data_IF_471423667180
#
_entry.id   IF_471423667180
#
_cell.length_a   1.000
_cell.length_b   1.000
_cell.length_c   1.000
_cell.angle_alpha   90.00
_cell.angle_beta   90.00
_cell.angle_gamma   90.00
#
_symmetry.space_group_name_H-M   'P 1'
#
loop_
_entity.id
_entity.type
_entity.pdbx_description
1 polymer ?
#
# COMPACT_ATOMS: atom_id res chain seq x y z
N UNK A 1 -49.13 0.76 23.00
CA UNK A 1 -49.03 -0.24 21.36
C UNK A 1 -47.99 0.21 20.38
N UNK A 2 -47.08 -0.25 19.64
CA UNK A 2 -46.56 0.30 18.74
C UNK A 2 -46.50 -0.54 17.74
N UNK A 3 -46.94 -0.38 16.69
CA UNK A 3 -47.52 -1.54 15.32
C UNK A 3 -46.47 -2.25 14.78
N UNK A 4 -46.59 -3.53 14.64
CA UNK A 4 -45.61 -5.10 14.60
C UNK A 4 -46.51 -5.19 12.47
N UNK A 5 -46.00 -4.01 11.82
CA UNK A 5 -46.33 -4.19 10.61
C UNK A 5 -45.65 -4.41 9.66
N UNK A 6 -44.41 -3.34 10.19
CA UNK A 6 -43.11 -2.96 9.38
C UNK A 6 -42.03 -4.36 9.19
N UNK A 7 -42.28 -5.65 9.08
CA UNK A 7 -41.48 -6.83 9.02
C UNK A 7 -41.52 -7.83 7.90
N UNK A 8 -42.89 -7.69 7.06
CA UNK A 8 -43.06 -8.14 5.40
C UNK A 8 -42.17 -7.38 4.76
N UNK A 9 -41.41 -7.66 4.05
CA UNK A 9 -40.77 -7.40 3.06
C UNK A 9 -39.20 -7.89 2.33
N UNK A 10 -38.55 -9.19 3.64
CA UNK A 10 -37.59 -10.00 3.10
C UNK A 10 -38.02 -11.10 2.15
N UNK A 11 -38.72 -10.95 0.89
CA UNK A 11 -38.69 -12.37 0.50
C UNK A 11 -37.30 -13.52 0.19
N UNK A 12 -37.64 -15.07 0.75
CA UNK A 12 -36.09 -15.67 1.06
C UNK A 12 -36.17 -16.04 -0.70
N UNK A 13 -34.87 -15.88 -0.50
CA UNK A 13 -33.59 -15.83 -1.62
C UNK A 13 -33.73 -17.36 -2.00
N UNK A 14 -34.07 -17.96 -3.14
CA UNK A 14 -34.84 -19.39 -2.95
C UNK A 14 -33.12 -20.07 -3.08
N UNK A 15 -33.29 -21.46 -2.14
CA UNK A 15 -31.81 -22.00 -1.46
C UNK A 15 -31.02 -22.52 -2.82
N UNK A 16 -31.35 -22.27 -4.35
CA UNK A 16 -30.51 -22.70 -5.21
C UNK A 16 -29.77 -21.44 -5.64
N UNK A 17 -30.52 -20.46 -5.40
CA UNK A 17 -29.71 -18.73 -6.14
C UNK A 17 -28.90 -18.23 -5.05
N UNK A 18 -29.00 -18.89 -3.55
CA UNK A 18 -28.10 -18.25 -2.27
C UNK A 18 -27.25 -20.01 -2.37
N UNK A 19 -27.24 -21.18 -3.18
CA UNK A 19 -26.06 -22.26 -3.73
C UNK A 19 -25.16 -21.57 -4.62
N UNK A 20 -25.86 -21.15 -5.76
CA UNK A 20 -25.19 -20.73 -6.86
C UNK A 20 -24.33 -19.44 -6.46
N UNK A 21 -24.87 -18.23 -5.91
CA UNK A 21 -24.03 -16.81 -5.29
C UNK A 21 -22.65 -17.67 -4.69
N UNK A 22 -23.14 -18.62 -3.43
CA UNK A 22 -22.31 -19.02 -2.70
C UNK A 22 -21.21 -19.42 -3.77
N UNK A 23 -21.45 -20.33 -4.71
CA UNK A 23 -20.49 -21.20 -5.53
C UNK A 23 -19.62 -20.11 -6.29
N UNK A 24 -20.70 -18.79 -6.69
CA UNK A 24 -19.45 -17.69 -7.65
C UNK A 24 -18.83 -17.05 -6.60
N UNK A 25 -18.87 -17.00 -5.78
CA UNK A 25 -18.23 -15.97 -5.00
C UNK A 25 -16.98 -16.75 -4.39
N UNK A 26 -16.87 -18.61 -3.98
CA UNK A 26 -15.85 -19.48 -3.49
C UNK A 26 -15.05 -19.55 -4.94
N UNK A 27 -15.64 -19.44 -6.33
CA UNK A 27 -14.82 -19.37 -7.32
C UNK A 27 -13.83 -17.98 -7.87
N UNK A 28 -14.74 -16.76 -7.66
CA UNK A 28 -13.89 -15.20 -7.38
C UNK A 28 -13.05 -15.24 -6.36
N UNK A 29 -13.27 -15.65 -5.25
CA UNK A 29 -12.23 -15.79 -4.07
C UNK A 29 -10.81 -16.57 -4.86
N UNK A 30 -11.24 -17.72 -5.07
CA UNK A 30 -9.92 -18.55 -5.80
C UNK A 30 -9.36 -18.00 -6.99
N UNK A 31 -10.52 -17.61 -7.88
CA UNK A 31 -9.63 -16.70 -8.81
C UNK A 31 -8.71 -15.51 -8.61
N UNK A 32 -9.08 -14.81 -7.64
CA UNK A 32 -8.54 -13.80 -7.01
C UNK A 32 -6.70 -14.10 -6.57
N UNK A 33 -7.48 -15.21 -5.48
CA UNK A 33 -5.87 -16.06 -5.02
C UNK A 33 -5.20 -16.37 -5.96
N UNK A 34 -5.74 -17.03 -7.00
CA UNK A 34 -5.02 -17.54 -8.40
C UNK A 34 -4.13 -16.02 -9.13
N UNK A 35 -5.36 -15.33 -9.27
CA UNK A 35 -4.39 -13.75 -10.01
C UNK A 35 -3.17 -13.25 -8.91
N UNK A 36 -3.60 -13.17 -8.35
CA UNK A 36 -2.32 -12.59 -6.83
C UNK A 36 -1.03 -13.53 -7.09
N UNK A 37 -1.41 -15.31 -6.82
CA UNK A 37 -0.30 -15.81 -7.02
C UNK A 37 0.52 -15.78 -8.29
N UNK A 38 -0.19 -15.74 -9.39
CA UNK A 38 0.49 -14.95 -10.91
C UNK A 38 0.85 -14.17 -10.78
N UNK A 39 0.31 -12.47 -9.86
CA UNK A 39 1.27 -11.63 -10.19
C UNK A 39 2.33 -11.63 -9.33
N UNK A 40 2.49 -12.42 -8.38
CA UNK A 40 3.64 -12.46 -7.37
C UNK A 40 4.16 -13.14 -7.72
N UNK A 41 4.09 -14.29 -8.81
CA UNK A 41 5.46 -15.58 -9.29
C UNK A 41 5.65 -14.69 -10.65
N UNK A 42 4.89 -13.60 -10.91
CA UNK A 42 5.24 -13.14 -12.60
C UNK A 42 6.41 -12.13 -12.57
N UNK A 43 7.61 -12.82 -13.15
CA UNK A 43 9.13 -12.27 -13.45
C UNK A 43 8.83 -10.63 -13.65
N UNK A 44 9.46 -10.05 -12.49
CA UNK A 44 9.45 -8.60 -12.51
C UNK A 44 11.53 -8.59 -12.78
N UNK A 45 11.88 -7.25 -13.22
CA UNK A 45 13.19 -7.37 -13.90
C UNK A 45 13.45 -6.24 -12.72
N UNK A 46 14.88 -6.43 -12.32
CA UNK A 46 15.04 -4.88 -11.61
C UNK A 46 15.27 -3.79 -12.82
N UNK A 47 15.02 -2.73 -12.34
CA UNK A 47 15.15 -1.47 -12.45
C UNK A 47 16.57 -1.01 -13.09
N UNK A 48 17.96 -1.56 -12.30
CA UNK A 48 19.17 -1.47 -12.21
C UNK A 48 19.99 -1.99 -12.95
N UNK A 49 20.02 -3.40 -12.63
CA UNK A 49 20.92 -4.24 -13.02
C UNK A 49 20.45 -5.91 -14.08
N UNK A 50 18.80 -5.14 -14.14
CA UNK A 50 17.83 -5.67 -15.76
C UNK A 50 17.56 -7.25 -14.73
N UNK A 51 18.28 -7.66 -14.20
CA UNK A 51 18.50 -9.02 -13.53
C UNK A 51 16.29 -9.54 -13.08
N UNK A 52 16.20 -10.41 -13.75
CA UNK A 52 14.80 -11.59 -13.59
C UNK A 52 14.78 -12.23 -11.79
N UNK A 53 13.57 -11.05 -11.49
CA UNK A 53 13.50 -11.04 -10.08
C UNK A 53 11.67 -11.95 -9.78
N UNK A 54 11.30 -12.40 -8.95
CA UNK A 54 10.69 -12.30 -8.08
C UNK A 54 10.01 -11.52 -7.12
N UNK A 55 9.23 -11.19 -7.05
CA UNK A 55 8.63 -9.95 -6.04
C UNK A 55 8.61 -9.79 -4.80
N UNK A 56 9.25 -11.54 -4.13
CA UNK A 56 9.28 -11.26 -2.38
C UNK A 56 10.74 -10.99 -2.64
N UNK A 57 11.34 -11.47 -3.47
CA UNK A 57 12.76 -10.71 -3.88
C UNK A 57 13.44 -9.44 -3.82
N UNK A 58 12.22 -8.35 -4.27
CA UNK A 58 12.43 -7.35 -4.86
C UNK A 58 13.55 -6.13 -3.70
N UNK A 59 13.11 -6.23 -2.77
CA UNK A 59 13.15 -5.51 -1.85
C UNK A 59 14.85 -6.02 -1.52
N UNK A 60 14.97 -6.79 -1.04
CA UNK A 60 16.48 -7.54 -0.54
C UNK A 60 17.36 -7.48 -1.43
N UNK A 61 16.80 -7.55 -2.74
CA UNK A 61 17.92 -7.54 -4.17
C UNK A 61 18.49 -6.03 -4.23
N UNK A 62 17.42 -4.84 -4.22
CA UNK A 62 17.79 -3.48 -4.22
C UNK A 62 18.51 -3.45 -3.26
N UNK A 63 18.51 -3.61 -2.26
CA UNK A 63 19.53 -3.52 -1.11
C UNK A 63 20.96 -3.64 -0.97
N UNK A 64 21.69 -5.21 -2.11
CA UNK A 64 22.76 -5.27 -2.49
C UNK A 64 23.16 -5.10 -3.77
N UNK A 65 22.14 -4.93 -4.55
CA UNK A 65 22.06 -4.72 -5.83
C UNK A 65 23.50 -3.52 -6.33
N UNK A 66 24.49 -3.97 -6.69
CA UNK A 66 25.86 -2.99 -6.82
C UNK A 66 25.26 -1.74 -8.15
N UNK A 67 23.83 -1.90 -8.81
CA UNK A 67 24.06 -0.59 -9.74
C UNK A 67 22.99 -0.25 -9.14
N UNK A 68 22.36 -0.59 -7.81
CA UNK A 68 21.40 0.81 -7.36
C UNK A 68 22.62 1.38 -6.20
N UNK A 69 23.34 1.13 -5.76
CA UNK A 69 24.77 1.87 -4.97
C UNK A 69 24.49 2.91 -5.75
N UNK A 70 24.78 3.68 -6.59
CA UNK A 70 25.07 4.03 -7.81
C UNK A 70 24.76 5.91 -7.56
N UNK A 71 22.86 4.99 -7.42
CA UNK A 71 22.08 6.46 -7.38
C UNK A 71 21.11 6.31 -6.44
N UNK A 72 21.39 6.48 -5.04
CA UNK A 72 20.47 6.65 -3.94
C UNK A 72 18.87 7.01 -4.36
N UNK A 73 19.23 8.30 -5.12
CA UNK A 73 17.69 8.84 -4.95
C UNK A 73 16.88 7.71 -5.69
N UNK A 74 17.39 7.64 -6.66
CA UNK A 74 16.55 6.23 -7.54
C UNK A 74 16.73 4.97 -7.01
N UNK A 75 16.99 4.89 -5.76
CA UNK A 75 16.79 3.39 -4.70
C UNK A 75 15.50 3.81 -4.41
N UNK A 76 15.67 4.63 -3.86
CA UNK A 76 14.46 4.93 -2.75
C UNK A 76 13.32 5.09 -3.34
N UNK A 77 13.01 5.52 -4.99
CA UNK A 77 12.14 5.83 -5.97
C UNK A 77 12.12 4.56 -6.09
N UNK A 78 12.75 3.93 -6.42
CA UNK A 78 11.98 2.47 -6.77
C UNK A 78 11.87 1.85 -5.30
N UNK A 79 11.94 1.64 -4.15
CA UNK A 79 11.72 1.30 -2.96
C UNK A 79 10.53 2.23 -2.60
N UNK A 80 10.01 3.05 -2.49
CA UNK A 80 8.54 3.88 -2.99
C UNK A 80 7.70 3.35 -3.66
N UNK A 81 7.79 2.87 -5.25
CA UNK A 81 7.13 2.52 -6.34
C UNK A 81 6.77 1.19 -5.46
N UNK A 82 7.68 0.40 -5.03
CA UNK A 82 7.19 -1.08 -4.95
C UNK A 82 6.46 -1.15 -3.91
N UNK A 83 6.76 -0.35 -2.71
CA UNK A 83 5.69 -0.30 -1.22
C UNK A 83 4.12 0.22 -1.66
N UNK A 84 4.70 1.11 -2.47
CA UNK A 84 2.67 1.31 -2.95
C UNK A 84 1.84 0.24 -4.05
N UNK A 85 2.99 -0.43 -4.14
CA UNK A 85 2.37 -1.13 -5.48
C UNK A 85 0.95 -1.96 -5.05
N UNK A 86 0.05 -2.17 -6.57
CA UNK A 86 -1.06 -2.93 -5.96
C UNK A 86 -1.05 -4.63 -5.29
N UNK A 87 0.51 -5.20 -5.86
CA UNK A 87 0.88 -6.43 -5.10
C UNK A 87 1.16 -6.28 -3.82
N UNK A 88 1.87 -5.43 -2.85
CA UNK A 88 1.72 -5.30 -1.84
C UNK A 88 0.33 -4.80 -1.08
N UNK A 89 -0.19 -4.13 -1.26
CA UNK A 89 -1.50 -3.58 -1.06
C UNK A 89 -2.41 -4.67 -0.69
N UNK A 90 -2.42 -5.52 -1.89
CA UNK A 90 -3.37 -6.66 -1.46
C UNK A 90 -3.23 -8.15 -1.36
N UNK A 91 -1.86 -7.90 -0.90
CA UNK A 91 -1.12 -9.56 -0.11
C UNK A 91 -1.33 -8.86 1.13
N UNK A 92 -1.07 -7.80 1.79
CA UNK A 92 -0.76 -7.37 3.09
C UNK A 92 -2.53 -7.03 3.79
N UNK A 93 -3.20 -6.93 2.91
CA UNK A 93 -5.41 -7.19 2.98
C UNK A 93 -5.81 -8.47 2.85
N UNK A 94 -5.25 -9.45 2.03
CA UNK A 94 -5.36 -10.83 1.89
C UNK A 94 -5.01 -11.54 3.10
N UNK A 95 -3.84 -11.53 3.78
CA UNK A 95 -3.14 -11.74 5.09
C UNK A 95 -4.19 -11.41 6.19
N UNK A 96 -4.74 -9.78 6.45
CA UNK A 96 -5.29 -9.57 7.40
C UNK A 96 -6.59 -10.16 6.84
N UNK A 97 -7.18 -10.13 5.98
CA UNK A 97 -8.27 -10.89 5.92
C UNK A 97 -8.63 -12.73 6.45
N UNK A 98 -7.53 -13.07 5.79
CA UNK A 98 -7.63 -14.26 6.06
C UNK A 98 -7.43 -14.63 8.16
N UNK A 99 -6.75 -13.78 8.62
CA UNK A 99 -6.57 -13.93 10.00
C UNK A 99 -7.54 -13.51 10.41
N UNK A 100 -8.58 -12.22 9.94
CA UNK A 100 -9.41 -11.97 10.84
C UNK A 100 -10.54 -13.52 10.49
N UNK A 101 -10.78 -13.71 9.67
CA UNK A 101 -11.82 -14.77 9.53
C UNK A 101 -11.16 -15.99 10.11
N UNK A 102 -10.01 -16.34 9.78
CA UNK A 102 -9.51 -18.11 10.79
C UNK A 102 -9.84 -17.55 12.45
N UNK A 103 -9.41 -16.61 12.91
CA UNK A 103 -9.74 -16.02 14.19
C UNK A 103 -11.23 -16.25 14.70
N UNK A 104 -11.88 -15.67 13.65
CA UNK A 104 -12.93 -15.98 14.22
C UNK A 104 -13.78 -17.20 13.68
N UNK A 105 -13.90 -18.19 13.22
CA UNK A 105 -14.56 -19.48 12.82
C UNK A 105 -14.17 -20.08 13.69
N UNK A 106 -12.36 -20.05 14.42
CA UNK A 106 -11.72 -20.70 15.60
C UNK A 106 -12.79 -19.98 16.70
N UNK A 107 -12.43 -19.33 17.04
CA UNK A 107 -13.66 -18.56 18.36
C UNK A 107 -14.89 -19.32 18.15
N UNK A 108 -15.57 -19.17 17.16
CA UNK A 108 -16.90 -20.28 16.95
C UNK A 108 -17.37 -21.18 17.17
N UNK A 109 -16.16 -22.16 16.68
CA UNK A 109 -16.13 -23.49 17.04
C UNK A 109 -15.36 -23.96 18.72
N UNK A 110 -14.41 -23.25 19.02
CA UNK A 110 -14.14 -23.24 20.30
C UNK A 110 -14.13 -21.93 20.96
N UNK A 111 -14.93 -21.90 21.70
CA UNK A 111 -15.20 -20.68 22.87
C UNK A 111 -14.22 -20.71 23.34
N UNK A 112 -12.81 -21.62 23.84
CA UNK A 112 -11.79 -21.28 24.63
C UNK A 112 -10.81 -20.28 24.26
N UNK A 113 -10.74 -20.49 22.44
CA UNK A 113 -9.66 -19.54 21.68
C UNK A 113 -10.31 -18.08 21.57
N UNK A 114 -11.71 -17.48 22.19
CA UNK A 114 -12.10 -15.91 22.74
C UNK A 114 -10.79 -15.17 22.53
N UNK A 115 -10.06 -15.76 23.80
CA UNK A 115 -8.91 -15.41 24.63
C UNK A 115 -7.73 -14.91 23.78
N UNK A 116 -8.05 -15.49 22.69
CA UNK A 116 -6.42 -15.61 20.94
C UNK A 116 -7.22 -14.13 20.32
N UNK A 117 -8.42 -13.93 20.37
CA UNK A 117 -9.18 -13.22 19.04
C UNK A 117 -8.77 -11.38 19.18
N UNK A 118 -8.67 -11.12 18.35
CA UNK A 118 -8.08 -9.70 18.53
C UNK A 118 -9.73 -8.74 18.69
N UNK A 119 -9.40 -7.55 19.68
CA UNK A 119 -10.66 -7.05 20.03
C UNK A 119 -10.71 -5.50 20.18
N UNK A 120 -11.76 -5.04 19.87
CA UNK A 120 -11.62 -3.52 20.05
C UNK A 120 -13.22 -3.26 20.29
N UNK A 121 -14.03 -4.33 20.64
CA UNK A 121 -15.19 -3.61 21.04
C UNK A 121 -15.71 -3.56 22.51
N UNK A 122 -15.16 -4.67 23.14
CA UNK A 122 -15.07 -5.33 24.16
C UNK A 122 -13.76 -4.23 25.15
N UNK A 123 -14.80 -3.63 26.31
CA UNK A 123 -14.59 -2.72 27.39
C UNK A 123 -13.31 -3.19 28.37
N UNK A 124 -13.66 -4.74 28.62
CA UNK A 124 -12.97 -5.78 29.66
C UNK A 124 -13.01 -7.14 29.01
N UNK A 125 -11.81 -8.10 29.43
CA UNK A 125 -12.11 -9.01 29.07
C UNK A 125 -12.85 -10.23 29.52
N UNK A 126 -13.62 -10.14 30.65
CA UNK A 126 -14.82 -10.61 30.87
C UNK A 126 -16.03 -10.91 29.74
N UNK A 127 -15.78 -9.34 29.37
CA UNK A 127 -16.85 -9.17 28.60
C UNK A 127 -16.30 -10.03 26.89
N UNK A 128 -15.25 -9.92 26.77
CA UNK A 128 -14.70 -10.60 25.20
C UNK A 128 -15.11 -11.94 25.63
N UNK A 129 -14.54 -12.49 27.06
CA UNK A 129 -14.44 -14.03 26.99
C UNK A 129 -16.20 -14.57 27.24
N UNK A 130 -16.95 -13.43 27.35
CA UNK A 130 -18.33 -13.77 27.33
C UNK A 130 -18.84 -13.80 26.19
N UNK A 131 -17.78 -13.49 24.80
CA UNK A 131 -18.47 -13.62 23.32
C UNK A 131 -19.03 -12.31 22.58
N UNK A 132 -19.25 -11.32 23.84
CA UNK A 132 -20.24 -10.15 23.21
C UNK A 132 -19.82 -9.33 22.38
N UNK A 133 -18.40 -9.42 21.73
CA UNK A 133 -17.88 -9.03 20.67
C UNK A 133 -18.43 -9.98 18.99
N UNK A 134 -19.09 -11.23 19.01
CA UNK A 134 -18.85 -12.45 18.06
C UNK A 134 -19.66 -10.97 17.07
N UNK A 135 -20.34 -10.36 17.06
CA UNK A 135 -21.42 -10.28 16.12
C UNK A 135 -20.89 -9.13 15.33
N UNK A 136 -19.85 -8.60 15.84
CA UNK A 136 -19.57 -7.01 14.92
C UNK A 136 -17.37 -7.30 15.14
N UNK A 137 -17.08 -7.75 15.94
CA UNK A 137 -16.04 -7.11 16.22
C UNK A 137 -14.85 -7.84 14.92
N UNK A 138 -15.05 -8.65 14.28
CA UNK A 138 -13.99 -9.16 12.58
C UNK A 138 -14.28 -7.77 12.07
N UNK A 139 -15.45 -6.75 11.75
CA UNK A 139 -15.58 -5.75 11.18
C UNK A 139 -15.05 -4.54 11.71
N UNK A 140 -14.62 -4.68 13.01
CA UNK A 140 -14.28 -3.26 13.90
C UNK A 140 -12.21 -3.50 13.88
N UNK A 141 -11.49 -5.19 14.10
CA UNK A 141 -10.73 -5.25 13.78
C UNK A 141 -10.31 -4.87 12.09
N UNK A 142 -10.89 -5.12 11.11
CA UNK A 142 -10.22 -5.48 9.95
C UNK A 142 -10.63 -3.90 9.35
N UNK A 143 -11.49 -3.42 9.43
CA UNK A 143 -11.54 -1.75 9.29
C UNK A 143 -10.43 -1.10 9.85
N UNK A 144 -10.45 -1.24 11.01
CA UNK A 144 -8.83 -0.56 11.62
C UNK A 144 -7.69 -1.17 10.88
N UNK A 145 -7.32 -2.15 10.99
CA UNK A 145 -6.03 -2.65 10.45
C UNK A 145 -5.66 -2.37 8.98
N UNK A 146 -6.61 -2.57 8.62
CA UNK A 146 -6.97 -1.97 6.88
C UNK A 146 -6.54 -0.96 7.01
N UNK A 147 -7.01 0.11 7.28
CA UNK A 147 -6.76 1.42 7.35
C UNK A 147 -5.38 1.70 7.60
N UNK A 148 -4.76 1.06 8.83
CA UNK A 148 -3.76 1.29 8.58
C UNK A 148 -2.40 0.95 7.39
N UNK A 149 -2.67 -0.43 7.42
CA UNK A 149 -2.23 -1.04 5.41
C UNK A 149 -2.85 0.14 4.18
N UNK A 150 -3.93 0.88 4.44
CA UNK A 150 -4.16 1.87 3.29
C UNK A 150 -3.15 3.09 3.60
N UNK A 151 -2.92 3.27 5.04
CA UNK A 151 -2.30 4.33 5.21
C UNK A 151 -0.46 4.96 5.19
N UNK A 152 0.14 3.49 5.41
CA UNK A 152 1.21 2.68 4.76
C UNK A 152 1.47 2.98 2.91
N UNK A 153 0.30 2.72 2.53
CA UNK A 153 0.62 2.48 0.85
C UNK A 153 0.39 3.85 0.34
N UNK A 154 -0.26 4.89 1.31
CA UNK A 154 -0.60 6.21 0.88
C UNK A 154 0.50 7.09 1.10
N UNK A 155 1.36 6.86 2.13
CA UNK A 155 3.05 7.38 2.67
C UNK A 155 3.31 7.16 1.46
N UNK A 156 4.25 5.91 1.41
CA UNK A 156 4.77 5.06 0.33
C UNK A 156 4.36 6.07 -1.21
N UNK A 157 3.43 5.88 -1.64
CA UNK A 157 3.05 6.81 -2.71
C UNK A 157 3.09 7.99 -2.95
N UNK A 158 2.60 8.78 -1.91
CA UNK A 158 3.22 10.39 -1.62
C UNK A 158 4.63 10.06 -1.75
N UNK A 159 5.58 9.59 -1.21
CA UNK A 159 6.96 10.07 -1.12
C UNK A 159 7.33 9.79 -2.50
N UNK A 160 7.18 8.28 -3.31
CA UNK A 160 7.18 8.12 -4.93
C UNK A 160 7.04 9.77 -5.55
N UNK A 161 5.78 10.00 -5.53
CA UNK A 161 5.86 11.61 -6.18
C UNK A 161 6.36 12.39 -5.50
N UNK A 162 7.06 12.58 -4.95
CA UNK A 162 8.12 13.79 -4.23
C UNK A 162 9.09 12.93 -4.81
N UNK A 163 9.45 12.18 -4.66
CA UNK A 163 10.89 11.81 -5.21
C UNK A 163 10.96 11.91 -6.82
N UNK A 164 10.11 11.80 -7.33
CA UNK A 164 9.73 12.00 -9.30
C UNK A 164 10.34 13.39 -9.45
N UNK A 165 9.41 14.06 -8.61
CA UNK A 165 9.70 15.22 -8.73
C UNK A 165 10.86 16.48 -8.69
N UNK A 166 11.38 16.20 -7.11
CA UNK A 166 12.57 16.47 -7.13
C UNK A 166 13.41 16.21 -7.89
N UNK A 167 13.54 14.89 -8.45
CA UNK A 167 14.56 14.14 -9.51
C UNK A 167 14.55 15.14 -10.53
N UNK A 168 13.10 15.37 -11.06
CA UNK A 168 12.54 16.19 -12.92
C UNK A 168 13.41 17.76 -12.37
N UNK A 169 13.24 18.33 -10.94
CA UNK A 169 13.60 19.97 -10.76
C UNK A 169 15.12 19.72 -10.56
N UNK A 170 15.70 18.34 -10.38
CA UNK A 170 17.34 18.62 -10.31
C UNK A 170 18.02 18.46 -11.57
N UNK A 171 17.33 17.22 -12.07
CA UNK A 171 17.77 17.09 -13.84
C UNK A 171 17.84 18.74 -14.36
N UNK A 172 16.28 19.79 -14.13
CA UNK A 172 16.36 21.04 -14.94
C UNK A 172 17.36 21.75 -14.24
N UNK A 173 17.29 21.97 -13.13
CA UNK A 173 18.22 22.84 -12.62
C UNK A 173 20.01 22.56 -12.73
N UNK A 174 20.40 21.32 -13.28
CA UNK A 174 21.65 20.63 -13.73
C UNK A 174 21.92 20.84 -15.18
N UNK A 175 20.62 21.14 -15.68
CA UNK A 175 20.51 21.74 -17.04
C UNK A 175 20.61 23.08 -17.21
N UNK A 176 20.15 24.02 -16.51
CA UNK A 176 20.26 25.55 -15.96
C UNK A 176 22.40 26.16 -15.80
N UNK A 177 22.38 24.65 -14.72
CA UNK A 177 24.17 25.32 -14.19
C UNK A 177 24.78 24.72 -15.34
N UNK A 178 24.93 23.72 -16.15
CA UNK A 178 25.31 23.37 -17.46
C UNK A 178 25.58 24.72 -18.31
N UNK A 179 24.55 25.60 -18.41
CA UNK A 179 24.25 26.55 -19.79
C UNK A 179 25.42 28.11 -18.99
N UNK A 180 25.20 27.56 -17.80
CA UNK A 180 26.00 28.92 -17.14
C UNK A 180 27.78 28.55 -16.97
N UNK A 181 27.94 27.34 -16.69
CA UNK A 181 29.33 26.37 -16.76
C UNK A 181 30.17 27.00 -18.33
N UNK A 182 29.09 26.67 -19.10
CA UNK A 182 29.65 27.07 -20.36
C UNK A 182 29.53 28.03 -21.06
N UNK A 183 28.91 29.36 -19.92
CA UNK A 183 29.31 30.53 -20.20
C UNK A 183 30.29 31.27 -18.99
N UNK A 184 30.75 30.61 -18.81
CA UNK A 184 31.64 30.99 -16.89
C UNK A 184 33.29 31.43 -17.73
N UNK A 185 33.91 31.08 -18.98
CA UNK A 185 34.58 32.17 -19.75
C UNK A 185 34.35 33.25 -20.17
N UNK A 186 33.03 33.57 -20.50
CA UNK A 186 32.48 34.92 -20.86
C UNK A 186 32.42 35.58 -19.72
N UNK A 187 32.06 35.24 -18.56
CA UNK A 187 31.71 36.25 -17.38
C UNK A 187 33.18 36.32 -16.30
N UNK A 188 34.27 35.77 -16.81
CA UNK A 188 36.11 35.74 -16.32
C UNK A 188 36.91 36.44 -16.99
N UNK A 189 36.32 36.98 -17.89
CA UNK A 189 37.08 38.39 -18.78
C UNK A 189 37.17 39.57 -18.25
N UNK A 190 37.84 40.62 -18.42
CA UNK A 190 38.34 41.60 -17.75
C UNK A 190 37.22 43.14 -18.75
N UNK A 191 36.54 42.74 -19.69
CA UNK A 191 35.18 43.76 -19.81
C UNK A 191 33.38 42.88 -20.15
N UNK A 192 32.71 42.43 -18.70
CA UNK A 192 31.84 41.85 -19.17
C UNK A 192 30.80 43.60 -19.47
N UNK A 193 30.33 43.25 -21.08
CA UNK A 193 29.72 44.35 -22.23
C UNK A 193 28.39 44.57 -20.77
N UNK A 194 27.74 45.78 -20.73
CA UNK A 194 26.53 45.84 -20.15
C UNK A 194 25.49 44.61 -21.07
N UNK A 195 25.82 44.59 -22.21
CA UNK A 195 24.81 44.16 -22.88
C UNK A 195 24.93 42.33 -22.12
N UNK A 196 26.28 41.85 -22.44
CA UNK A 196 26.30 40.33 -21.52
C UNK A 196 25.79 40.14 -20.24
N UNK A 197 25.65 41.03 -19.00
CA UNK A 197 24.93 41.44 -18.04
C UNK A 197 23.60 41.11 -18.00
N UNK A 198 23.07 41.95 -18.81
CA UNK A 198 21.67 41.99 -19.17
C UNK A 198 20.74 40.62 -19.65
N UNK A 199 21.62 39.97 -20.52
CA UNK A 199 21.49 38.47 -21.48
C UNK A 199 21.42 37.70 -20.62
N UNK A 200 22.15 37.92 -19.49
CA UNK A 200 22.66 36.34 -18.34
C UNK A 200 21.29 36.64 -17.09
N UNK A 201 20.87 38.01 -17.05
CA UNK A 201 19.96 38.70 -15.76
C UNK A 201 19.01 37.60 -16.75
N UNK A 202 18.19 38.45 -18.10
CA UNK A 202 16.76 37.78 -18.91
C UNK A 202 17.42 36.27 -18.97
N UNK A 203 17.99 35.21 -18.98
CA UNK A 203 18.39 33.96 -18.88
C UNK A 203 18.16 33.35 -17.46
N UNK A 204 18.52 34.04 -16.21
CA UNK A 204 18.41 33.62 -15.28
C UNK A 204 16.83 33.38 -14.39
N UNK A 205 15.85 34.83 -15.34
CA UNK A 205 14.84 35.25 -15.28
C UNK A 205 14.04 33.78 -15.91
N UNK A 206 14.03 33.59 -17.07
CA UNK A 206 13.90 32.78 -17.78
C UNK A 206 13.43 31.50 -17.11
N UNK A 207 15.01 30.58 -16.63
CA UNK A 207 15.23 29.70 -15.96
C UNK A 207 14.28 29.56 -15.37
N UNK A 208 14.15 30.94 -14.04
CA UNK A 208 13.55 31.03 -12.61
C UNK A 208 11.79 31.02 -13.01
N UNK A 209 11.41 31.01 -14.16
CA UNK A 209 10.34 31.01 -14.22
C UNK A 209 9.75 29.82 -15.27
N UNK A 210 10.62 28.90 -16.00
CA UNK A 210 10.86 27.46 -15.95
C UNK A 210 10.73 26.89 -14.59
N UNK A 211 11.85 26.95 -14.21
CA UNK A 211 11.25 25.91 -12.67
C UNK A 211 10.02 26.00 -12.29
N UNK A 212 9.74 27.53 -11.89
CA UNK A 212 8.19 27.74 -11.01
C UNK A 212 7.45 27.01 -11.92
N UNK A 213 7.42 27.37 -13.23
CA UNK A 213 6.31 26.60 -13.97
C UNK A 213 6.08 24.94 -14.17
N UNK A 214 7.35 24.50 -13.72
CA UNK A 214 7.55 22.86 -13.94
C UNK A 214 7.11 22.04 -12.40
N UNK A 215 7.46 23.11 -11.42
CA UNK A 215 7.21 22.86 -9.94
C UNK A 215 5.17 22.63 -10.23
N UNK A 216 4.75 23.83 -10.46
CA UNK A 216 3.66 24.29 -10.13
C UNK A 216 2.43 23.26 -11.13
N UNK A 217 3.49 22.85 -12.66
CA UNK A 217 2.55 21.69 -12.99
C UNK A 217 2.70 20.41 -12.63
N UNK A 218 3.48 19.95 -12.13
CA UNK A 218 4.38 18.58 -11.72
C UNK A 218 3.22 18.51 -10.06
N UNK A 219 3.12 19.66 -9.40
CA UNK A 219 2.55 19.71 -7.71
C UNK A 219 0.92 19.47 -8.20
N UNK A 220 0.66 19.94 -9.29
CA UNK A 220 -1.32 19.57 -9.58
C UNK A 220 -1.27 18.17 -10.01
N UNK A 221 -0.18 17.61 -11.33
CA UNK A 221 -0.69 16.60 -11.35
C UNK A 221 -0.34 15.46 -10.52
N UNK A 222 0.47 15.63 -9.20
CA UNK A 222 0.80 14.57 -8.44
C UNK A 222 -0.48 14.79 -7.26
N UNK A 223 -1.01 15.80 -6.78
CA UNK A 223 -1.99 15.46 -6.54
C UNK A 223 -3.39 15.02 -6.60
N UNK A 224 -3.69 15.57 -8.33
CA UNK A 224 -4.96 14.82 -9.19
C UNK A 224 -4.00 13.13 -9.07
N UNK A 225 -3.46 13.03 -9.32
CA UNK A 225 -2.23 11.10 -9.28
C UNK A 225 -2.73 10.59 -7.92
N UNK A 226 -2.29 11.69 -6.78
CA UNK A 226 -2.58 10.93 -5.42
C UNK A 226 -4.05 10.97 -4.73
N UNK A 227 -4.59 11.95 -5.11
CA UNK A 227 -6.59 11.73 -4.55
C UNK A 227 -7.20 10.31 -5.75
N UNK A 228 -6.63 10.06 -6.82
CA UNK A 228 -7.06 9.26 -7.86
C UNK A 228 -6.51 7.87 -7.13
N UNK A 229 -5.54 7.44 -6.82
CA UNK A 229 -4.90 6.03 -5.96
C UNK A 229 -5.44 6.14 -4.51
N UNK A 230 -6.04 7.24 -3.86
CA UNK A 230 -6.18 7.54 -2.38
C UNK A 230 -8.07 7.00 -2.75
N UNK A 231 -8.74 7.13 -3.56
CA UNK A 231 -9.88 6.80 -4.13
C UNK A 231 -10.17 5.05 -4.70
N UNK A 232 -8.53 4.57 -5.21
CA UNK A 232 -8.52 3.37 -5.54
C UNK A 232 -8.46 2.56 -4.30
N UNK A 233 -7.32 2.71 -3.40
CA UNK A 233 -7.27 2.23 -1.87
C UNK A 233 -8.07 2.27 -1.05
N UNK A 234 -9.42 3.47 -1.23
CA UNK A 234 -10.23 2.95 -0.36
C UNK A 234 -11.19 2.17 -0.63
N UNK A 235 -11.47 2.49 -1.89
CA UNK A 235 -12.49 1.70 -2.70
C UNK A 235 -12.05 -0.55 -2.62
N UNK A 236 -10.73 -0.25 -2.24
CA UNK A 236 -10.54 -1.73 -2.29
C UNK A 236 -10.51 -2.17 -0.91
N UNK A 237 -10.51 -1.36 0.13
CA UNK A 237 -10.70 -1.51 1.32
C UNK A 237 -12.02 -1.77 1.42
N UNK A 238 -12.66 -1.34 1.01
CA UNK A 238 -14.29 -1.38 1.28
C UNK A 238 -15.23 -2.43 0.66
N UNK A 239 -14.10 -3.06 -0.80
CA UNK A 239 -14.65 -4.31 -1.50
C UNK A 239 -13.93 -5.42 -0.27
N UNK A 240 -12.66 -5.57 0.18
CA UNK A 240 -12.29 -6.43 0.81
C UNK A 240 -13.02 -6.56 2.28
N UNK A 241 -13.36 -5.50 2.54
CA UNK A 241 -14.67 -5.55 3.98
C UNK A 241 -15.61 -6.41 3.69
N UNK A 242 -16.07 -5.68 2.61
CA UNK A 242 -17.54 -6.69 2.10
C UNK A 242 -17.50 -8.42 1.75
N UNK A 243 -16.10 -8.88 1.27
CA UNK A 243 -15.93 -10.17 0.76
C UNK A 243 -15.41 -10.66 2.16
N UNK A 244 -15.20 -10.19 3.05
CA UNK A 244 -15.09 -10.54 4.51
C UNK A 244 -16.11 -11.08 4.66
N UNK A 245 -16.71 -10.34 4.99
CA UNK A 245 -18.55 -10.15 5.95
C UNK A 245 -19.13 -11.36 5.01
N UNK A 246 -19.70 -10.79 3.83
CA UNK A 246 -19.96 -11.97 2.96
C UNK A 246 -19.55 -13.51 3.11
N UNK A 247 -18.37 -13.63 3.30
CA UNK A 247 -17.59 -14.86 3.99
C UNK A 247 -18.11 -15.70 5.35
N UNK A 248 -18.15 -14.29 6.02
CA UNK A 248 -18.23 -15.20 7.45
C UNK A 248 -19.63 -15.57 7.91
N UNK A 249 -20.08 -14.63 7.12
CA UNK A 249 -22.00 -14.34 7.19
C UNK A 249 -22.43 -16.59 6.32
N UNK A 250 -21.91 -16.00 5.43
CA UNK A 250 -22.06 -17.78 4.71
C UNK A 250 -21.20 -18.82 5.35
N UNK A 251 -20.56 -18.72 6.23
CA UNK A 251 -20.18 -19.82 7.11
C UNK A 251 -20.71 -20.09 8.62
N UNK A 252 -21.01 -18.86 9.01
CA UNK A 252 -21.80 -18.97 10.39
C UNK A 252 -23.10 -20.31 9.88
N UNK A 253 -23.67 -20.64 8.65
CA UNK A 253 -24.95 -21.38 8.74
C UNK A 253 -23.91 -22.61 8.25
N UNK A 254 -23.25 -22.86 8.46
CA UNK A 254 -22.54 -24.09 7.93
C UNK A 254 -21.32 -24.63 9.13
N UNK A 255 -21.82 -24.52 10.55
CA UNK A 255 -21.13 -25.08 11.68
C UNK A 255 -19.90 -26.46 11.51
N UNK A 256 -21.41 -27.58 10.36
CA UNK A 256 -20.41 -28.75 10.36
C UNK A 256 -19.46 -28.81 9.53
N UNK A 257 -19.08 -28.06 8.65
CA UNK A 257 -17.95 -27.89 7.75
C UNK A 257 -16.63 -26.73 8.03
N UNK A 258 -16.91 -26.33 9.21
CA UNK A 258 -16.17 -25.32 9.81
C UNK A 258 -14.45 -25.59 10.02
N UNK A 259 -14.57 -26.75 10.46
CA UNK A 259 -12.99 -27.82 10.94
C UNK A 259 -11.98 -27.85 9.65
N UNK A 260 -13.41 -27.81 8.19
CA UNK A 260 -12.71 -28.40 6.82
C UNK A 260 -11.99 -27.08 6.35
N UNK A 261 -12.69 -26.21 6.75
CA UNK A 261 -12.38 -24.39 5.94
C UNK A 261 -11.15 -24.00 6.89
N UNK A 262 -10.82 -24.10 7.98
CA UNK A 262 -9.82 -23.80 8.91
C UNK A 262 -8.78 -24.40 8.32
N UNK A 263 -8.83 -25.73 8.17
CA UNK A 263 -7.71 -26.83 7.83
C UNK A 263 -7.77 -25.72 6.60
N UNK A 264 -8.43 -25.65 5.93
CA UNK A 264 -7.91 -25.37 3.98
C UNK A 264 -7.09 -24.19 4.31
N UNK A 265 -7.56 -23.12 4.87
CA UNK A 265 -7.00 -21.57 5.36
C UNK A 265 -5.37 -21.60 6.03
N UNK A 266 -5.57 -22.44 6.91
CA UNK A 266 -4.10 -22.52 8.23
C UNK A 266 -3.03 -22.85 6.77
N UNK A 267 -3.38 -24.56 6.27
CA UNK A 267 -2.52 -24.55 5.09
C UNK A 267 -1.89 -23.70 3.95
N UNK A 268 -3.13 -22.69 3.41
CA UNK A 268 -2.79 -21.77 2.56
C UNK A 268 -1.83 -20.66 3.91
N UNK A 269 -2.24 -20.64 5.04
CA UNK A 269 -0.79 -19.65 5.96
C UNK A 269 0.29 -20.18 5.97
N UNK A 270 0.43 -21.25 6.39
CA UNK A 270 1.97 -22.31 6.99
C UNK A 270 2.83 -22.42 5.40
N UNK A 271 1.79 -22.53 4.03
CA UNK A 271 2.90 -22.49 2.68
C UNK A 271 3.61 -20.94 2.72
N UNK A 272 2.83 -20.32 3.25
CA UNK A 272 3.20 -18.29 3.19
C UNK A 272 4.60 -18.59 3.79
N UNK A 273 4.13 -19.24 5.15
CA UNK A 273 5.23 -18.63 6.51
C UNK A 273 6.38 -19.27 5.89
N UNK A 274 6.60 -20.94 5.58
CA UNK A 274 7.64 -21.35 4.89
C UNK A 274 8.54 -20.66 4.40
N UNK A 275 7.97 -19.85 3.25
CA UNK A 275 8.32 -18.85 2.00
C UNK A 275 8.98 -17.65 3.02
N UNK A 276 8.70 -17.45 3.87
CA UNK A 276 9.28 -15.92 4.73
C UNK A 276 10.47 -16.00 5.78
N UNK A 277 10.46 -17.36 6.23
CA UNK A 277 11.82 -17.78 7.38
C UNK A 277 13.12 -17.29 6.52
N UNK A 278 12.88 -16.88 5.70
CA UNK A 278 14.45 -16.40 5.13
C UNK A 278 14.70 -14.48 6.16
N UNK A 279 15.46 -14.67 6.79
CA UNK A 279 15.05 -13.57 7.60
C UNK A 279 15.16 -11.87 7.22
N UNK A 280 13.97 -11.67 6.91
CA UNK A 280 13.38 -10.13 6.79
C UNK A 280 14.11 -9.30 8.35
N UNK A 281 15.46 -9.02 8.14
CA UNK A 281 15.42 -7.93 9.15
C UNK A 281 15.01 -6.56 8.56
N UNK A 282 14.66 -5.96 9.87
CA UNK A 282 14.47 -4.35 9.33
C UNK A 282 13.03 -4.12 9.64
N UNK A 283 12.58 -3.66 10.30
CA UNK A 283 11.05 -2.93 10.38
C UNK A 283 11.11 -1.70 11.65
N UNK A 284 11.90 -1.59 12.45
CA UNK A 284 12.21 -0.69 13.78
C UNK A 284 13.18 0.77 13.15
N UNK A 285 14.70 -0.02 12.72
CA UNK A 285 15.98 0.59 12.76
C UNK A 285 15.21 1.47 11.49
N UNK A 286 14.40 0.94 10.15
CA UNK A 286 14.53 1.83 9.47
C UNK A 286 13.41 3.30 9.01
N UNK A 287 12.59 3.34 9.93
CA UNK A 287 11.65 4.01 10.17
C UNK A 287 12.01 4.94 11.22
N UNK A 288 13.25 4.86 12.00
CA UNK A 288 14.05 5.68 12.64
C UNK A 288 14.99 6.59 11.52
N UNK A 289 15.30 5.64 11.05
CA UNK A 289 16.50 6.31 9.89
C UNK A 289 15.71 7.22 9.30
N UNK A 290 14.70 6.86 8.73
CA UNK A 290 13.78 7.61 7.64
C UNK A 290 13.30 9.24 8.62
N UNK A 291 12.87 9.07 9.52
CA UNK A 291 12.50 10.03 10.24
C UNK A 291 13.47 10.90 10.80
N UNK A 292 14.90 10.73 10.66
CA UNK A 292 16.20 11.10 11.24
C UNK A 292 16.42 11.65 9.70
N UNK A 293 16.37 11.31 8.52
CA UNK A 293 16.83 12.06 6.92
C UNK A 293 15.49 12.95 6.92
N UNK A 294 14.64 12.47 7.32
CA UNK A 294 13.65 13.96 6.84
C UNK A 294 13.73 15.63 7.83
N UNK A 295 13.98 14.69 9.19
CA UNK A 295 14.38 15.65 10.25
C UNK A 295 15.68 17.05 9.90
N UNK A 296 16.50 16.66 9.05
CA UNK A 296 17.40 17.44 8.29
C UNK A 296 17.02 18.20 7.01
N UNK A 297 16.00 17.91 6.17
CA UNK A 297 15.88 19.06 5.40
C UNK A 297 14.96 20.14 5.41
N UNK A 298 16.08 20.88 5.84
CA UNK A 298 15.81 22.62 6.02
C UNK A 298 15.28 22.71 4.52
N UNK A 299 13.92 22.79 4.58
CA UNK A 299 13.11 23.37 3.46
C UNK A 299 13.76 25.04 3.45
N UNK A 300 14.51 25.86 3.02
CA UNK A 300 15.04 27.45 2.91
C UNK A 300 13.56 27.78 2.91
N UNK A 301 13.27 28.84 3.93
CA UNK A 301 12.43 30.06 3.56
C UNK A 301 12.10 30.43 2.78
N UNK A 302 10.95 30.86 2.15
CA UNK A 302 10.81 31.40 1.60
C UNK A 302 10.62 32.88 2.04
#
# INVERSE_FOLDING_TARGET
MLNAENLRGQEAVPAHEAARDRYRRAVEYRLNQNRMAVQFNSPSRCPFCQAPLRYDRFLAHVEVCPEAANDPQKKLLAIHEFNSGPHVFHRELQKLREACEVSFLEAKLDPGKLANMACRLCKSIDEHLCGGCLSDQQKSVFDLESNKIAARVLVHFEQYLNLKMQIAVKNLTQEHEQYFDSIGGLLNGELADMKAWSKIEETTRKHHIEKTKLINDLFAENQKQYESFQAEVKRTVERSARDMRAHLSSNQRNVHNLHRVIAIRRRVQAVEEVEQDQPNVMGEEEAAQLAAMLANIKIPEI
#
